data_IF_189029342042
#
_entry.id   IF_189029342042
#
_cell.length_a   1.000
_cell.length_b   1.000
_cell.length_c   1.000
_cell.angle_alpha   90.00
_cell.angle_beta   90.00
_cell.angle_gamma   90.00
#
_symmetry.space_group_name_H-M   'P 1'
#
loop_
_entity.id
_entity.type
_entity.pdbx_description
1 polymer ?
#
# COMPACT_ATOMS: atom_id res chain seq x y z
N UNK A 1 -6.50 -22.94 5.59
CA UNK A 1 -6.54 -22.52 5.15
C UNK A 1 -6.12 -22.04 5.45
N UNK A 2 -5.80 -21.85 5.55
CA UNK A 2 -5.95 -21.13 4.98
C UNK A 2 -6.07 -20.40 5.41
N UNK A 3 -5.89 -20.63 5.32
CA UNK A 3 -6.39 -19.83 4.94
C UNK A 3 -6.24 -19.10 4.39
N UNK A 4 -6.66 -18.36 4.45
CA UNK A 4 -6.68 -18.25 4.62
C UNK A 4 -6.49 -17.19 3.96
N UNK A 5 -6.66 -17.40 4.34
CA UNK A 5 -7.12 -16.10 3.93
C UNK A 5 -5.80 -14.92 3.53
N UNK A 6 -5.80 -14.75 3.86
CA UNK A 6 -5.06 -14.08 3.29
C UNK A 6 -4.39 -14.51 2.01
N UNK A 7 -5.18 -15.25 0.52
CA UNK A 7 -4.39 -15.78 0.34
C UNK A 7 -3.32 -15.22 -0.88
N UNK A 8 -3.58 -14.12 -0.63
CA UNK A 8 -2.72 -13.33 -1.69
C UNK A 8 -0.88 -13.30 -1.34
N UNK A 9 -1.18 -13.63 -0.18
CA UNK A 9 0.20 -13.27 0.14
C UNK A 9 1.15 -14.49 0.08
N UNK A 10 0.47 -15.43 0.04
CA UNK A 10 1.35 -16.70 -0.66
C UNK A 10 1.59 -16.72 -2.06
N UNK A 11 1.43 -15.95 -2.51
CA UNK A 11 2.18 -15.40 -4.25
C UNK A 11 3.05 -14.84 -3.90
N UNK A 12 4.05 -15.78 -4.71
CA UNK A 12 5.12 -15.73 -4.62
C UNK A 12 6.00 -14.58 -5.35
N UNK A 13 5.70 -14.04 -6.42
CA UNK A 13 6.15 -13.18 -7.37
C UNK A 13 6.00 -12.29 -6.74
N UNK A 14 6.20 -11.11 -6.19
CA UNK A 14 5.92 -9.84 -6.01
C UNK A 14 6.38 -8.76 -7.23
N UNK A 15 6.70 -9.18 -8.68
CA UNK A 15 6.85 -8.61 -9.50
C UNK A 15 6.37 -9.42 -10.91
N UNK A 16 5.41 -10.31 -10.65
CA UNK A 16 4.41 -10.74 -11.55
C UNK A 16 3.08 -9.57 -11.05
N UNK A 17 2.63 -9.53 -12.69
CA UNK A 17 1.71 -8.89 -12.92
C UNK A 17 0.35 -9.25 -11.97
N UNK A 18 0.20 -10.60 -12.03
CA UNK A 18 -1.09 -11.17 -10.99
C UNK A 18 -0.93 -10.65 -9.96
N UNK A 19 0.13 -10.53 -9.45
CA UNK A 19 0.42 -10.54 -7.88
C UNK A 19 0.04 -8.97 -7.67
N UNK A 20 0.73 -7.89 -8.17
CA UNK A 20 0.72 -6.39 -8.20
C UNK A 20 -0.85 -6.33 -8.16
N UNK A 21 -1.87 -6.54 -9.14
CA UNK A 21 -3.32 -6.23 -9.29
C UNK A 21 -4.01 -7.34 -7.96
N UNK A 22 -3.50 -8.14 -7.74
CA UNK A 22 -4.00 -8.70 -6.48
C UNK A 22 -4.11 -8.02 -5.31
N UNK A 23 -2.50 -7.56 -5.32
CA UNK A 23 -2.64 -6.85 -4.09
C UNK A 23 -3.29 -5.56 -4.24
N UNK A 24 -3.98 -4.74 -5.15
CA UNK A 24 -4.02 -3.90 -5.50
C UNK A 24 -5.68 -3.55 -5.57
N UNK A 25 -5.80 -4.75 -5.51
CA UNK A 25 -7.46 -5.01 -5.16
C UNK A 25 -7.84 -5.84 -3.33
N UNK A 26 -6.33 -5.88 -3.17
CA UNK A 26 -6.81 -6.92 -1.68
C UNK A 26 -6.57 -5.07 -1.04
N UNK A 27 -5.95 -3.99 -1.33
CA UNK A 27 -5.67 -2.69 -0.76
C UNK A 27 -6.69 -1.58 -0.94
N UNK A 28 -8.00 -1.90 -2.32
CA UNK A 28 -8.61 -1.26 -2.72
C UNK A 28 -9.79 -0.82 -1.14
N UNK A 29 -9.83 0.82 -1.22
CA UNK A 29 -11.23 1.27 0.18
C UNK A 29 -10.18 0.72 1.50
N UNK A 30 -8.81 0.57 1.86
CA UNK A 30 -8.47 0.14 2.74
C UNK A 30 -8.25 1.38 3.91
N UNK A 31 -8.24 1.63 4.71
CA UNK A 31 -8.18 2.64 5.87
C UNK A 31 -6.95 2.76 6.12
N UNK A 32 -5.51 3.37 6.32
CA UNK A 32 -5.14 3.73 6.87
C UNK A 32 -5.03 4.57 7.74
N UNK A 33 -4.15 4.68 8.95
CA UNK A 33 -3.64 5.41 10.27
C UNK A 33 -2.72 6.61 9.75
N UNK A 34 -1.71 6.21 9.09
CA UNK A 34 -0.37 6.91 8.68
C UNK A 34 0.00 6.48 7.71
N UNK A 35 1.06 7.45 6.96
CA UNK A 35 1.84 6.67 5.90
C UNK A 35 3.72 7.52 6.11
N UNK A 36 4.60 6.53 6.03
CA UNK A 36 5.64 7.46 6.54
C UNK A 36 6.82 6.87 5.44
N UNK A 37 7.61 7.64 4.95
CA UNK A 37 8.42 7.68 4.12
C UNK A 37 10.01 7.29 4.88
N UNK A 38 10.44 6.09 3.90
CA UNK A 38 12.14 6.13 4.40
C UNK A 38 13.08 6.58 3.30
N UNK A 39 14.03 7.60 4.12
CA UNK A 39 14.82 8.22 3.34
C UNK A 39 16.00 8.36 3.98
N UNK A 40 17.44 7.94 3.07
CA UNK A 40 18.21 7.79 3.96
C UNK A 40 18.04 6.81 5.19
N UNK A 41 17.58 5.79 5.25
CA UNK A 41 17.18 5.37 6.59
C UNK A 41 16.37 5.55 8.21
N UNK A 42 15.82 6.96 7.22
CA UNK A 42 15.37 7.49 8.93
C UNK A 42 13.84 7.27 7.71
N UNK A 43 13.04 7.09 8.63
CA UNK A 43 11.28 7.05 9.11
C UNK A 43 10.90 8.50 9.23
N UNK A 44 10.19 8.80 8.08
CA UNK A 44 9.33 9.80 8.71
C UNK A 44 7.49 9.92 7.83
N UNK A 45 6.64 10.08 9.32
CA UNK A 45 5.05 10.28 8.80
C UNK A 45 5.33 11.32 8.06
N UNK A 46 4.71 11.08 7.13
CA UNK A 46 4.17 12.10 5.94
C UNK A 46 2.76 12.18 5.76
N UNK A 47 1.61 11.79 6.12
CA UNK A 47 0.16 11.66 6.29
C UNK A 47 -0.33 10.98 7.30
N UNK A 48 -1.33 11.33 7.62
CA UNK A 48 -2.20 10.77 8.59
C UNK A 48 -3.45 10.91 8.12
N UNK A 49 -4.41 9.75 8.53
CA UNK A 49 -5.62 9.41 8.25
C UNK A 49 -6.15 9.53 7.23
N UNK A 50 -6.13 7.85 6.33
CA UNK A 50 -6.09 8.30 4.64
C UNK A 50 -7.09 7.09 4.46
N UNK A 51 -6.78 6.73 2.88
CA UNK A 51 -6.95 5.53 2.67
C UNK A 51 -6.62 5.10 1.26
N UNK A 52 -6.30 4.11 1.11
CA UNK A 52 -5.72 3.35 -0.38
C UNK A 52 -7.07 3.08 -1.38
N UNK A 53 -6.75 3.56 -2.56
CA UNK A 53 -7.60 3.78 -3.54
C UNK A 53 -7.14 3.14 -4.79
N UNK A 54 -7.91 1.85 -5.68
CA UNK A 54 -7.20 1.34 -6.54
C UNK A 54 -8.60 1.98 -7.98
N UNK A 55 -7.62 2.34 -8.83
CA UNK A 55 -8.42 3.27 -10.13
C UNK A 55 -8.08 2.67 -11.13
N UNK A 56 -8.67 1.33 -11.77
CA UNK A 56 -8.19 1.21 -13.27
C UNK A 56 -7.15 0.41 -13.22
N UNK A 57 -5.95 0.91 -13.56
CA UNK A 57 -4.51 0.36 -13.48
C UNK A 57 -4.04 1.10 -12.35
N UNK A 58 -4.25 1.99 -11.96
CA UNK A 58 -3.43 2.80 -11.17
C UNK A 58 -3.69 2.41 -9.26
N UNK A 59 -2.86 3.04 -8.42
CA UNK A 59 -3.37 2.78 -7.09
C UNK A 59 -2.48 4.00 -6.47
N UNK A 60 -3.66 4.63 -5.84
CA UNK A 60 -3.62 6.10 -5.23
C UNK A 60 -3.42 6.49 -3.61
N UNK A 61 -2.46 6.60 -2.96
CA UNK A 61 -2.44 7.03 -1.41
C UNK A 61 -3.05 8.29 -0.96
N UNK A 62 -4.21 8.48 -0.51
CA UNK A 62 -4.18 9.90 0.02
C UNK A 62 -4.56 9.74 1.26
N UNK A 63 -4.05 11.20 1.99
CA UNK A 63 -4.31 11.22 3.60
C UNK A 63 -5.21 12.85 3.57
N UNK A 64 -6.72 12.70 3.88
CA UNK A 64 -7.25 14.06 4.18
C UNK A 64 -7.22 14.17 2.81
N UNK A 65 -7.17 15.81 2.11
CA UNK A 65 -7.16 15.68 0.88
C UNK A 65 -6.04 15.71 0.18
N UNK A 66 -5.08 15.36 0.92
CA UNK A 66 -3.89 15.19 -0.19
C UNK A 66 -3.40 14.18 -0.73
N UNK A 67 -2.90 14.00 -1.96
CA UNK A 67 -2.69 12.57 -2.94
C UNK A 67 -1.26 12.55 -2.20
N UNK A 68 -1.03 11.37 -1.12
CA UNK A 68 0.24 11.42 -0.62
C UNK A 68 1.04 10.67 -2.05
N UNK A 69 0.60 9.40 -2.99
CA UNK A 69 1.50 8.82 -3.54
C UNK A 69 0.06 8.51 -4.92
N UNK A 70 0.57 8.49 -6.15
CA UNK A 70 -0.01 8.20 -7.09
C UNK A 70 0.96 7.31 -7.89
N UNK A 71 0.31 5.79 -8.32
CA UNK A 71 0.99 5.24 -9.40
C UNK A 71 0.46 4.44 -9.82
N UNK A 72 1.05 3.73 -11.23
CA UNK A 72 0.76 2.52 -12.02
C UNK A 72 0.87 1.39 -11.56
N UNK A 73 -0.04 0.37 -11.20
CA UNK A 73 -0.06 -1.06 -10.68
C UNK A 73 1.39 -1.75 -11.41
N UNK A 74 0.93 -1.58 -12.54
CA UNK A 74 2.24 -2.41 -13.17
C UNK A 74 3.52 -2.07 -12.86
N UNK A 75 3.92 -0.99 -12.03
CA UNK A 75 5.14 -0.29 -11.35
C UNK A 75 5.26 -0.79 -9.89
N UNK A 76 4.42 -1.25 -9.42
CA UNK A 76 4.15 -1.25 -7.69
C UNK A 76 5.17 -2.64 -8.06
N UNK A 77 6.39 -2.34 -6.15
CA UNK A 77 7.10 -3.19 -6.11
C UNK A 77 7.09 -3.18 -4.54
N UNK A 78 5.67 -3.99 -3.74
CA UNK A 78 5.05 -4.43 -3.09
C UNK A 78 4.74 -5.13 -2.26
N UNK A 79 4.76 -4.83 -0.77
CA UNK A 79 4.65 -6.18 -0.21
C UNK A 79 3.90 -5.97 1.38
N UNK A 80 3.15 -6.70 2.26
CA UNK A 80 2.37 -6.34 3.08
C UNK A 80 3.56 -6.50 4.44
N UNK A 81 3.53 -6.17 5.32
CA UNK A 81 4.56 -5.82 6.64
C UNK A 81 4.10 -7.35 6.84
N UNK A 82 4.93 -8.28 7.64
CA UNK A 82 4.91 -9.49 8.45
C UNK A 82 4.03 -9.33 9.60
N UNK A 83 4.02 -8.00 10.16
CA UNK A 83 3.14 -7.80 11.20
C UNK A 83 1.28 -8.11 10.66
N UNK A 84 1.20 -7.88 9.59
CA UNK A 84 0.27 -7.46 9.28
C UNK A 84 -0.55 -5.76 9.22
N UNK A 85 0.46 -5.04 9.72
CA UNK A 85 -0.09 -3.69 10.29
C UNK A 85 -0.03 -2.71 8.96
N UNK A 86 0.79 -3.09 7.77
CA UNK A 86 0.79 -2.24 6.81
C UNK A 86 1.46 -2.86 5.56
N UNK A 87 1.58 -1.90 4.93
CA UNK A 87 2.30 -2.36 3.66
C UNK A 87 3.53 -1.25 2.87
N UNK A 88 4.35 -1.94 2.45
CA UNK A 88 5.66 -1.45 1.76
C UNK A 88 4.90 -1.08 0.62
N UNK A 89 5.56 0.21 0.04
CA UNK A 89 5.05 0.57 -1.60
C UNK A 89 6.56 0.86 -2.08
N UNK A 90 6.94 0.72 -2.95
CA UNK A 90 7.87 1.41 -3.85
C UNK A 90 7.80 1.62 -5.16
N UNK A 91 7.51 2.57 -5.76
CA UNK A 91 7.28 2.88 -7.18
C UNK A 91 7.27 4.39 -7.16
N UNK A 92 7.21 4.49 -8.66
CA UNK A 92 7.40 5.88 -9.28
C UNK A 92 5.75 6.69 -9.06
N UNK A 93 6.39 8.00 -8.06
CA UNK A 93 4.91 8.68 -7.99
C UNK A 93 5.03 10.00 -8.35
N UNK A 94 3.48 9.23 -9.32
CA UNK A 94 3.26 10.43 -10.59
C UNK A 94 2.90 11.51 -10.44
N UNK A 95 2.36 11.91 -8.66
CA UNK A 95 1.97 12.78 -8.31
C UNK A 95 3.32 14.12 -7.96
N UNK A 96 4.50 13.33 -7.70
CA UNK A 96 5.19 13.94 -6.91
C UNK A 96 6.22 14.32 -8.20
N UNK A 97 6.43 13.96 -9.59
CA UNK A 97 7.14 14.25 -10.29
C UNK A 97 7.96 12.91 -10.87
N UNK A 98 7.23 11.57 -10.73
CA UNK A 98 7.57 10.56 -10.81
C UNK A 98 8.83 10.12 -10.48
N UNK A 99 9.55 10.84 -9.21
CA UNK A 99 10.36 10.16 -8.75
C UNK A 99 10.64 8.54 -8.08
N UNK A 100 11.49 8.15 -8.00
CA UNK A 100 11.02 6.62 -6.85
C UNK A 100 10.63 6.92 -5.69
N UNK A 101 9.56 6.36 -4.67
CA UNK A 101 9.69 6.74 -3.43
C UNK A 101 9.17 5.11 -2.95
N UNK A 102 9.58 4.84 -1.34
CA UNK A 102 9.72 3.86 -0.60
C UNK A 102 8.56 4.59 0.48
N UNK A 103 7.15 3.71 0.65
CA UNK A 103 6.42 4.46 1.68
C UNK A 103 6.10 3.00 2.18
N UNK A 104 5.54 3.42 3.65
CA UNK A 104 4.74 2.21 4.32
C UNK A 104 3.39 3.39 4.84
N UNK A 105 2.56 2.29 4.30
CA UNK A 105 0.80 2.67 4.83
C UNK A 105 0.77 1.87 5.77
N UNK A 106 0.21 2.22 6.91
CA UNK A 106 -0.15 1.99 8.23
C UNK A 106 -1.64 1.75 8.34
N UNK A 107 -2.21 0.51 8.53
CA UNK A 107 -3.56 0.08 8.60
C UNK A 107 -4.34 1.13 9.43
N UNK A 108 -5.54 0.88 9.32
CA UNK A 108 -6.44 1.82 10.63
C UNK A 108 -6.20 0.59 11.45
N UNK A 109 -6.29 0.46 12.68
CA UNK A 109 -6.52 -0.19 13.47
C UNK A 109 -7.88 -0.61 13.99
N UNK A 110 -8.25 -2.34 13.64
CA UNK A 110 -9.14 -3.04 13.18
C UNK A 110 -9.43 -4.18 14.18
N UNK A 111 -10.99 -4.22 14.92
CA UNK A 111 -10.95 -5.39 15.73
C UNK A 111 -12.11 -6.15 15.08
N UNK A 112 -11.28 -7.35 13.92
CA UNK A 112 -12.50 -7.75 13.08
C UNK A 112 -13.56 -8.66 14.48
N UNK A 113 -13.40 -8.84 15.42
CA UNK A 113 -14.61 -9.50 15.83
C UNK A 113 -15.22 -8.74 16.37
N UNK A 114 -14.74 -8.42 16.42
CA UNK A 114 -15.39 -7.89 16.71
C UNK A 114 -16.25 -7.89 16.37
N UNK A 115 -16.09 -8.17 16.02
CA UNK A 115 -16.27 -8.55 15.20
C UNK A 115 -16.59 -8.65 15.47
#
# INVERSE_FOLDING_TARGET
MLKKTKGWTKSKNVHSKRYKNDLANYLHERSIKCVTERIEGIEEVIGRSGVIMKRDDELVVYCGSETVMWTKIDDLYAWELLSLEGVVITAHDLEHGGAERTIIAFYTYWRPMES
#
